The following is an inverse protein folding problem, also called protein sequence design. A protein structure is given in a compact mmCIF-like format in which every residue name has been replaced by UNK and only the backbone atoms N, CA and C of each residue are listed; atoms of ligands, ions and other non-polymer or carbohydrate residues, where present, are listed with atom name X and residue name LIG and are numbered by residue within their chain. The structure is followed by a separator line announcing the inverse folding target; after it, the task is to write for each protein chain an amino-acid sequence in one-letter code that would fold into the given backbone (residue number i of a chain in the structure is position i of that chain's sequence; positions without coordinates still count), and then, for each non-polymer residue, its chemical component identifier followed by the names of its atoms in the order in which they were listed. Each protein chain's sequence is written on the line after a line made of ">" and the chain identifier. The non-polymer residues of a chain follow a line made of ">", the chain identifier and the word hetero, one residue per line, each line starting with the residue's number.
data_IF_750284760232
#
_entry.id   IF_750284760232
#
_cell.length_a   1.000
_cell.length_b   1.000
_cell.length_c   1.000
_cell.angle_alpha   90.00
_cell.angle_beta   90.00
_cell.angle_gamma   90.00
#
_symmetry.space_group_name_H-M   'P 1'
#
loop_
_entity.id
_entity.type
_entity.pdbx_description
1 polymer ?
#
# COMPACT_ATOMS: atom_id res chain seq x y z
N UNK A 1 -6.84 8.60 21.08
CA UNK A 1 -6.53 10.51 21.23
C UNK A 1 -6.90 10.97 20.13
N UNK A 2 -7.81 11.53 19.69
CA UNK A 2 -8.18 12.35 18.07
C UNK A 2 -6.96 14.03 18.10
N UNK A 3 -6.29 13.76 17.92
CA UNK A 3 -5.50 14.86 17.77
C UNK A 3 -5.60 15.91 16.92
N UNK A 4 -6.38 17.12 17.14
CA UNK A 4 -6.40 18.24 17.00
C UNK A 4 -5.15 19.52 16.40
N UNK A 5 -4.88 19.53 14.64
CA UNK A 5 -4.38 20.24 14.79
C UNK A 5 -4.32 20.21 12.93
N UNK A 6 -5.63 20.86 12.82
CA UNK A 6 -5.64 21.29 11.15
C UNK A 6 -6.53 22.40 11.20
N UNK A 7 -6.28 23.72 11.81
CA UNK A 7 -7.13 24.97 12.14
C UNK A 7 -7.94 25.23 10.83
N UNK A 8 -8.87 25.16 10.89
CA UNK A 8 -9.54 26.09 9.54
C UNK A 8 -9.72 26.48 8.78
N UNK A 9 -9.63 25.89 7.54
CA UNK A 9 -9.51 26.84 5.90
C UNK A 9 -11.16 26.58 6.24
N UNK A 10 -11.87 28.01 5.35
CA UNK A 10 -13.01 27.66 5.31
C UNK A 10 -13.82 27.28 3.85
N UNK A 11 -14.94 26.63 3.88
CA UNK A 11 -15.38 25.28 2.82
C UNK A 11 -15.10 24.22 3.33
N UNK A 12 -16.05 23.36 3.79
CA UNK A 12 -16.13 21.93 3.74
C UNK A 12 -15.53 21.36 2.46
N UNK A 13 -14.64 21.20 1.93
CA UNK A 13 -14.13 20.44 0.85
C UNK A 13 -13.56 19.15 1.60
N UNK A 14 -14.34 18.03 1.31
CA UNK A 14 -13.72 16.71 1.90
C UNK A 14 -12.40 16.86 0.82
N UNK A 15 -11.00 16.97 1.95
CA UNK A 15 -9.92 16.89 1.12
C UNK A 15 -9.62 15.51 0.73
N UNK A 16 -9.64 15.05 -0.93
CA UNK A 16 -9.36 13.75 -1.19
C UNK A 16 -8.47 13.82 -2.46
N UNK A 17 -7.25 13.05 -2.51
CA UNK A 17 -6.90 12.80 -4.06
C UNK A 17 -7.59 11.91 -4.36
N UNK A 18 -7.37 11.97 -5.40
CA UNK A 18 -7.79 10.86 -6.50
C UNK A 18 -6.52 10.00 -7.26
N UNK A 19 -6.76 8.45 -7.27
CA UNK A 19 -5.95 7.51 -7.80
C UNK A 19 -6.68 6.32 -8.73
N UNK A 20 -6.51 6.96 -10.04
CA UNK A 20 -7.46 6.03 -10.97
C UNK A 20 -9.14 6.35 -10.31
N UNK A 21 -10.25 5.24 -10.52
CA UNK A 21 -11.66 5.58 -10.30
C UNK A 21 -11.29 5.64 -8.50
N UNK A 22 -10.23 5.78 -7.91
CA UNK A 22 -10.90 6.06 -6.18
C UNK A 22 -10.70 7.44 -5.67
N UNK A 23 -11.34 8.35 -4.91
CA UNK A 23 -10.67 8.91 -4.05
C UNK A 23 -10.40 8.47 -2.77
N UNK A 24 -9.62 9.00 -2.78
CA UNK A 24 -8.44 8.64 -1.21
C UNK A 24 -8.74 9.69 -0.14
N UNK A 25 -9.39 9.54 0.62
CA UNK A 25 -9.26 10.36 1.96
C UNK A 25 -8.63 10.03 3.22
N UNK A 26 -8.55 8.52 3.30
CA UNK A 26 -7.89 8.35 4.00
C UNK A 26 -7.01 7.19 3.92
N UNK A 27 -5.68 6.85 4.83
CA UNK A 27 -4.69 6.07 4.14
C UNK A 27 -4.07 5.26 5.37
N UNK A 28 -4.57 3.67 5.65
CA UNK A 28 -4.26 2.85 6.60
C UNK A 28 -2.79 1.77 6.29
N UNK A 29 -1.97 1.62 7.15
CA UNK A 29 -0.73 0.47 6.97
C UNK A 29 -1.28 -0.39 7.79
N UNK A 30 -1.43 -1.42 6.93
CA UNK A 30 -1.26 -2.62 8.56
C UNK A 30 0.09 -3.40 8.71
N UNK A 31 -0.01 -4.04 10.19
CA UNK A 31 1.01 -4.59 10.32
C UNK A 31 2.23 -5.09 9.61
N UNK A 32 1.39 -6.20 8.31
CA UNK A 32 2.44 -6.67 7.54
C UNK A 32 3.38 -5.83 6.69
N UNK A 33 2.34 -4.58 5.97
CA UNK A 33 3.28 -3.48 5.29
C UNK A 33 4.07 -2.99 6.07
N UNK A 34 3.51 -2.36 7.62
CA UNK A 34 4.94 -1.79 8.17
C UNK A 34 5.90 -2.73 8.76
N UNK A 35 6.11 -3.94 8.95
CA UNK A 35 6.95 -4.78 8.75
C UNK A 35 7.53 -4.78 7.50
N UNK A 36 7.06 -5.09 6.23
CA UNK A 36 7.79 -5.25 5.24
C UNK A 36 8.40 -3.88 4.80
N UNK A 37 8.19 -3.01 5.15
CA UNK A 37 8.67 -1.61 4.82
C UNK A 37 10.33 -1.24 5.69
N UNK A 38 9.82 -1.96 6.97
CA UNK A 38 11.08 -2.16 7.36
C UNK A 38 12.09 -2.70 6.91
N UNK A 39 12.06 -4.11 6.75
CA UNK A 39 13.15 -4.70 5.80
C UNK A 39 12.83 -4.57 4.47
N UNK A 40 12.71 -4.24 3.94
CA UNK A 40 12.90 -4.16 2.26
C UNK A 40 12.74 -2.76 1.89
N UNK A 41 12.82 -1.73 2.60
CA UNK A 41 12.50 -0.31 1.92
C UNK A 41 13.47 0.61 3.28
N UNK A 42 13.16 0.56 4.08
CA UNK A 42 13.73 1.12 4.84
C UNK A 42 14.31 0.96 6.67
N UNK A 43 15.38 0.64 6.79
CA UNK A 43 15.17 -0.06 8.11
C UNK A 43 15.53 1.28 9.43
N UNK A 44 15.48 2.45 9.27
CA UNK A 44 14.99 3.40 9.86
C UNK A 44 13.71 2.92 10.71
N UNK A 45 13.97 3.08 12.00
CA UNK A 45 12.24 2.37 12.45
C UNK A 45 11.34 3.72 12.32
N UNK A 46 10.27 3.72 11.29
CA UNK A 46 9.28 4.25 10.86
C UNK A 46 8.08 3.84 11.43
N UNK A 47 7.48 4.37 12.29
CA UNK A 47 5.99 4.06 12.48
C UNK A 47 4.91 4.31 12.08
N UNK A 48 3.98 3.46 11.53
CA UNK A 48 2.54 3.65 11.16
C UNK A 48 2.10 4.76 10.89
N UNK A 49 2.44 6.13 11.61
CA UNK A 49 1.91 7.18 10.71
C UNK A 49 2.95 7.73 10.40
N UNK A 50 4.37 7.76 10.38
CA UNK A 50 5.10 8.30 9.75
C UNK A 50 5.06 7.32 7.74
N UNK A 51 5.01 6.35 8.04
CA UNK A 51 4.39 5.57 6.58
C UNK A 51 3.33 5.74 6.07
N UNK A 52 2.11 6.03 6.80
CA UNK A 52 1.10 6.62 5.62
C UNK A 52 1.11 8.30 5.57
N UNK A 53 1.91 9.17 6.19
CA UNK A 53 2.25 10.61 6.08
C UNK A 53 2.87 10.32 4.84
N UNK A 54 4.51 9.74 4.59
CA UNK A 54 5.04 9.58 3.58
C UNK A 54 4.20 8.94 2.27
N UNK A 55 2.85 8.28 2.79
CA UNK A 55 2.69 7.21 1.50
C UNK A 55 1.42 8.63 1.00
N UNK A 56 1.06 9.52 2.14
CA UNK A 56 -0.37 10.40 1.91
C UNK A 56 1.21 12.08 0.42
N UNK A 57 1.85 12.02 1.07
CA UNK A 57 2.96 12.92 0.70
C UNK A 57 2.90 12.25 -1.39
N UNK A 58 3.37 11.03 -1.43
CA UNK A 58 3.60 10.15 -2.13
C UNK A 58 2.17 10.24 -3.39
N UNK A 59 1.09 10.08 -2.82
CA UNK A 59 -0.08 10.62 -3.40
C UNK A 59 -0.43 11.45 -3.54
N UNK A 60 -0.50 12.69 -3.02
CA UNK A 60 -0.49 13.95 -3.53
C UNK A 60 -0.13 14.70 -4.32
N UNK A 61 1.57 14.30 -4.73
CA UNK A 61 2.62 14.58 -5.58
C UNK A 61 2.12 13.33 -7.02
N UNK A 62 0.82 12.81 -6.79
CA UNK A 62 1.37 12.01 -8.19
C UNK A 62 2.22 10.69 -8.46
N UNK A 63 2.78 10.24 -8.10
CA UNK A 63 3.95 9.32 -7.43
C UNK A 63 3.01 8.45 -7.25
N UNK A 64 2.04 8.01 -6.84
CA UNK A 64 1.62 6.62 -7.04
C UNK A 64 1.10 6.55 -8.52
N UNK A 65 1.29 5.13 -9.28
CA UNK A 65 0.78 4.83 -10.31
C UNK A 65 0.42 3.44 -10.07
N UNK A 66 -0.69 3.14 -10.90
CA UNK A 66 -1.37 1.50 -11.17
C UNK A 66 -0.29 0.87 -11.77
N UNK A 67 0.64 0.42 -11.62
CA UNK A 67 1.21 -0.47 -12.29
C UNK A 67 0.57 -2.42 -13.01
N UNK A 68 -0.19 -2.96 -12.00
CA UNK A 68 -0.50 -4.22 -12.04
C UNK A 68 -1.71 -4.49 -11.96
N UNK A 69 -3.18 -4.87 -12.63
CA UNK A 69 -4.33 -5.19 -12.33
C UNK A 69 -4.32 -6.91 -12.55
N UNK A 70 -5.14 -7.55 -11.30
CA UNK A 70 -5.09 -9.09 -11.44
C UNK A 70 -5.49 -9.37 -9.94
N UNK A 71 -6.06 -10.41 -9.66
CA UNK A 71 -5.68 -10.71 -8.34
C UNK A 71 -5.96 -9.62 -6.99
N UNK A 72 -5.01 -9.21 -7.56
CA UNK A 72 -4.73 -7.55 -6.41
C UNK A 72 -4.41 -6.43 -7.13
N UNK A 73 -4.80 -5.60 -6.55
CA UNK A 73 -4.07 -4.22 -6.81
C UNK A 73 -2.75 -4.02 -6.58
N UNK A 74 -1.77 -4.08 -7.62
CA UNK A 74 -0.78 -3.25 -7.22
C UNK A 74 -0.17 -2.17 -7.82
N UNK A 75 0.47 -1.31 -6.98
CA UNK A 75 1.09 0.02 -7.48
C UNK A 75 2.60 0.26 -7.47
N UNK A 76 2.70 1.20 -8.38
CA UNK A 76 4.29 1.69 -8.37
C UNK A 76 4.29 3.26 -7.25
N UNK A 77 5.47 3.76 -6.67
CA UNK A 77 5.88 3.93 -6.05
C UNK A 77 7.04 4.91 -6.53
N UNK A 78 7.81 6.19 -7.20
CA UNK A 78 8.67 6.35 -7.70
C UNK A 78 9.32 5.99 -8.89
N UNK A 79 8.15 5.00 -9.75
CA UNK A 79 8.52 3.98 -10.72
C UNK A 79 9.26 2.81 -10.56
N UNK A 80 9.85 2.67 -8.81
CA UNK A 80 10.23 1.94 -8.44
C UNK A 80 10.03 1.24 -6.77
N UNK A 81 9.14 1.59 -6.32
CA UNK A 81 8.92 1.13 -5.27
C UNK A 81 7.51 0.48 -5.18
N UNK A 82 7.50 -0.80 -5.29
CA UNK A 82 6.01 -1.85 -5.80
C UNK A 82 5.62 -2.56 -4.42
N UNK A 83 4.07 -1.89 -4.57
CA UNK A 83 3.09 -1.63 -3.04
C UNK A 83 2.26 -2.27 -3.67
N UNK A 84 1.42 -3.22 -2.56
CA UNK A 84 0.24 -3.39 -2.73
C UNK A 84 -1.38 -3.18 -1.76
N UNK A 85 -2.24 -2.49 -2.41
CA UNK A 85 -3.16 -1.33 -1.66
C UNK A 85 -4.29 -1.73 -1.68
N UNK A 86 -5.39 -2.11 -1.01
CA UNK A 86 -6.61 -2.28 -1.41
C UNK A 86 -7.90 -0.86 -0.85
N UNK A 87 -8.92 -0.98 -1.21
CA UNK A 87 -9.95 0.27 -0.93
C UNK A 87 -11.23 -0.01 -0.75
N UNK A 88 -11.38 0.78 0.52
CA UNK A 88 -12.80 0.18 1.21
C UNK A 88 -13.20 1.39 1.44
N UNK A 89 -14.65 1.44 1.09
CA UNK A 89 -15.45 3.37 0.97
C UNK A 89 -15.51 3.02 2.28
N UNK A 90 -15.55 4.50 2.83
CA UNK A 90 -15.78 4.60 4.11
C UNK A 90 -17.29 5.31 4.29
N UNK A 91 -17.84 4.82 5.05
CA UNK A 91 -19.48 4.95 5.28
C UNK A 91 -20.08 6.10 5.85
N UNK A 92 -20.69 6.71 4.80
CA UNK A 92 -21.25 8.31 5.42
C UNK A 92 -20.60 9.29 4.96
N UNK A 93 -19.30 9.24 4.09
CA UNK A 93 -18.30 10.29 3.63
C UNK A 93 -18.36 10.13 2.23
N UNK A 94 -18.70 11.29 1.65
CA UNK A 94 -19.02 11.42 0.80
C UNK A 94 -18.46 13.01 -0.50
N UNK A 95 -17.97 13.12 -1.81
CA UNK A 95 -17.96 14.21 -2.64
C UNK A 95 -19.16 15.35 -2.35
N UNK A 96 -18.47 16.61 -2.80
CA UNK A 96 -20.16 17.39 -3.14
C UNK A 96 -21.06 17.27 -3.94
N UNK A 97 -20.34 16.03 -4.98
CA UNK A 97 -21.27 15.80 -6.08
C UNK A 97 -21.74 13.93 -5.48
N UNK A 98 -21.61 13.64 -4.02
CA UNK A 98 -22.60 12.44 -3.43
C UNK A 98 -21.33 10.98 -4.32
N UNK A 99 -20.35 10.98 -4.36
CA UNK A 99 -19.94 9.89 -4.55
C UNK A 99 -18.97 9.21 -3.38
N UNK A 100 -18.65 8.19 -3.39
CA UNK A 100 -18.09 7.51 -2.19
C UNK A 100 -16.81 8.39 -1.90
N UNK A 101 -16.72 8.30 -0.48
CA UNK A 101 -14.70 8.21 -0.52
C UNK A 101 -14.47 7.39 -0.02
N UNK A 102 -13.10 7.06 -0.31
CA UNK A 102 -12.33 5.69 -0.03
C UNK A 102 -11.18 5.89 1.00
N UNK A 103 -11.25 4.40 2.06
CA UNK A 103 -9.87 4.35 2.95
C UNK A 103 -8.93 3.73 2.08
N UNK A 104 -7.46 3.99 1.64
CA UNK A 104 -6.46 3.30 1.17
C UNK A 104 -5.74 2.80 2.14
N UNK A 105 -6.03 0.97 2.05
CA UNK A 105 -5.25 0.08 3.04
C UNK A 105 -4.62 0.04 2.41
N UNK A 106 -2.97 -0.21 2.54
CA UNK A 106 -2.17 -0.53 2.17
C UNK A 106 -1.36 -1.83 2.96
N UNK A 107 -1.85 -3.53 2.44
CA UNK A 107 -1.58 -4.55 2.62
C UNK A 107 -0.01 -5.03 2.82
N UNK A 108 0.91 -4.72 2.05
CA UNK A 108 2.36 -4.95 2.01
C UNK A 108 2.94 -4.22 0.80
N UNK A 109 4.57 -4.28 1.00
CA UNK A 109 5.34 -3.91 0.37
C UNK A 109 6.50 -5.17 -0.41
N UNK A 110 6.25 -4.92 -1.63
CA UNK A 110 7.79 -6.32 -2.10
C UNK A 110 8.75 -5.68 -2.18
N UNK A 111 8.68 -4.76 -2.37
CA UNK A 111 10.30 -4.14 -2.71
C UNK A 111 10.73 -3.39 -3.41
N UNK A 112 11.74 -2.56 -3.80
CA UNK A 112 12.36 -2.28 -5.39
C UNK A 112 13.03 -2.60 -6.52
N UNK A 113 12.34 -2.20 -7.63
CA UNK A 113 12.88 -2.75 -8.74
C UNK A 113 14.14 -2.48 -9.21
N UNK A 114 15.06 -1.78 -8.70
CA UNK A 114 16.12 -1.50 -8.89
C UNK A 114 16.74 -2.33 -8.15
N UNK A 115 15.84 -3.00 -6.79
CA UNK A 115 17.20 -3.91 -6.13
C UNK A 115 16.30 -5.20 -6.28
N UNK A 116 15.56 -5.92 -7.11
CA UNK A 116 15.04 -6.85 -6.51
C UNK A 116 14.38 -7.21 -8.71
N UNK A 117 14.96 -7.52 -9.49
CA UNK A 117 15.16 -8.16 -10.96
C UNK A 117 13.55 -8.31 -10.86
N UNK A 118 13.14 -9.51 -10.37
CA UNK A 118 11.89 -10.28 -10.11
C UNK A 118 10.83 -9.39 -10.25
N UNK A 119 10.89 -8.23 -9.33
CA UNK A 119 9.53 -7.50 -9.17
C UNK A 119 9.10 -7.03 -10.65
N UNK A 120 9.92 -7.02 -11.08
CA UNK A 120 9.57 -6.72 -13.02
C UNK A 120 8.75 -7.16 -14.18
N UNK A 121 8.45 -8.69 -13.11
CA UNK A 121 7.34 -9.24 -13.74
C UNK A 121 6.68 -10.71 -12.34
N UNK A 122 5.43 -9.30 -12.28
CA UNK A 122 5.02 -10.19 -11.01
C UNK A 122 4.56 -11.38 -11.38
N UNK A 123 3.53 -11.85 -12.60
CA UNK A 123 3.04 -12.59 -12.66
C UNK A 123 4.34 -13.96 -12.62
N UNK A 124 5.41 -13.71 -13.05
CA UNK A 124 6.91 -14.82 -12.64
C UNK A 124 7.17 -14.52 -11.58
N UNK A 125 7.60 -13.58 -10.50
CA UNK A 125 7.25 -13.20 -9.06
C UNK A 125 6.34 -13.96 -8.22
N UNK A 126 5.13 -13.92 -8.18
CA UNK A 126 4.23 -14.49 -7.57
C UNK A 126 4.48 -16.25 -8.24
N UNK A 127 4.72 -16.47 -9.51
CA UNK A 127 4.65 -18.03 -9.89
C UNK A 127 5.36 -18.55 -9.02
N UNK A 128 7.08 -18.21 -8.95
CA UNK A 128 8.31 -18.46 -8.18
C UNK A 128 8.12 -18.21 -7.00
N UNK A 129 7.42 -17.28 -6.48
CA UNK A 129 7.03 -17.43 -4.70
C UNK A 129 5.97 -18.47 -4.15
N UNK A 130 5.20 -18.77 -5.08
CA UNK A 130 4.23 -20.08 -4.56
C UNK A 130 5.15 -21.42 -4.89
N UNK A 131 6.06 -21.21 -5.91
CA UNK A 131 6.57 -22.72 -5.34
C UNK A 131 7.81 -22.62 -5.08
N UNK A 132 8.22 -21.59 -4.56
CA UNK A 132 9.43 -22.00 -3.53
C UNK A 132 9.26 -21.87 -1.97
N UNK A 133 7.59 -21.08 -1.67
CA UNK A 133 7.05 -21.93 -0.65
C UNK A 133 6.89 -23.29 -0.17
N UNK A 134 6.01 -23.68 -1.56
CA UNK A 134 6.02 -25.32 -1.37
C UNK A 134 7.07 -25.94 -0.95
N UNK A 135 8.00 -25.28 -1.58
CA UNK A 135 9.31 -26.09 -1.63
C UNK A 135 9.89 -26.28 0.08
N UNK A 136 9.89 -24.84 0.33
CA UNK A 136 9.99 -25.12 1.75
C UNK A 136 9.20 -25.75 2.92
N UNK A 137 7.97 -25.68 2.77
CA UNK A 137 6.81 -26.35 3.10
C UNK A 137 7.18 -28.57 3.43
N UNK A 138 7.97 -28.74 2.10
CA UNK A 138 7.93 -30.12 1.65
C UNK A 138 9.67 -30.21 3.04
N UNK A 139 10.13 -29.43 2.94
CA UNK A 139 11.47 -29.24 3.81
C UNK A 139 11.16 -29.07 5.36
N UNK A 140 10.69 -28.67 5.56
CA UNK A 140 10.07 -29.05 7.21
C UNK A 140 8.99 -30.19 7.60
N UNK A 141 8.89 -30.84 6.47
CA UNK A 141 7.70 -31.81 6.76
C UNK A 141 8.29 -33.40 7.06
N UNK A 142 9.96 -33.25 7.65
CA UNK A 142 10.42 -34.34 8.49
C UNK A 142 11.15 -33.97 9.94
N UNK A 143 10.53 -34.52 10.82
CA UNK A 143 10.81 -35.44 11.46
C UNK A 143 9.57 -35.74 13.27
N UNK A 144 8.73 -36.23 12.83
CA UNK A 144 8.29 -37.33 13.86
C UNK A 144 8.46 -38.59 14.21
N UNK A 145 9.74 -38.76 14.69
CA UNK A 145 10.05 -40.33 15.26
C UNK A 145 9.67 -40.27 16.79
#
# INVERSE_FOLDING_TARGET
>A
MRDKVTERWGTYEAFHVTLGDKRVSDIVITNHAMMRYRDRIDRTNKGFEKIAGWAWECLKQGRIKHYYRNEEDVYLVDDDLVMVAEFAEIPGEYDLVGRPMHRMIIVTFLGRMSETIELRDLRSYYSWLRHSRRMTLIKNSRKRR
#
